data_IF_774737490184
#
_entry.id   IF_774737490184
#
_cell.length_a   1.000
_cell.length_b   1.000
_cell.length_c   1.000
_cell.angle_alpha   90.00
_cell.angle_beta   90.00
_cell.angle_gamma   90.00
#
_symmetry.space_group_name_H-M   'P 1'
#
loop_
_entity.id
_entity.type
_entity.pdbx_description
1 polymer ?
#
# COMPACT_ATOMS: atom_id res chain seq x y z
N UNK A 1 10.95 5.16 22.69
CA UNK A 1 10.71 4.29 21.44
C UNK A 1 9.17 4.48 20.97
N UNK A 2 9.19 5.19 20.08
CA UNK A 2 7.79 5.45 18.82
C UNK A 2 7.55 4.36 19.19
N UNK A 3 5.74 4.42 19.58
CA UNK A 3 5.16 3.27 19.09
C UNK A 3 4.76 3.18 17.77
N UNK A 4 4.85 2.40 16.75
CA UNK A 4 4.84 1.60 15.42
C UNK A 4 3.36 1.28 15.50
N UNK A 5 2.55 2.65 15.58
CA UNK A 5 1.24 2.54 15.61
C UNK A 5 0.75 1.62 14.42
N UNK A 6 -0.34 0.43 14.12
CA UNK A 6 -0.47 -0.11 13.18
C UNK A 6 -1.50 0.93 11.71
N UNK A 7 -0.97 0.53 10.79
CA UNK A 7 -1.64 1.47 9.47
C UNK A 7 -3.26 1.26 9.50
N UNK A 8 -3.63 2.36 9.15
CA UNK A 8 -5.38 2.85 9.21
C UNK A 8 -5.85 1.57 7.95
N UNK A 9 -6.69 1.20 7.98
CA UNK A 9 -7.68 0.11 6.96
C UNK A 9 -7.01 1.03 5.62
N UNK A 10 -7.03 0.29 4.67
CA UNK A 10 -6.99 0.34 3.04
C UNK A 10 -8.36 0.30 2.23
N UNK A 11 -9.22 1.76 2.16
CA UNK A 11 -10.09 1.40 1.34
C UNK A 11 -10.11 1.48 -0.24
N UNK A 12 -9.06 1.25 -0.77
CA UNK A 12 -8.87 1.24 -2.01
C UNK A 12 -7.96 2.78 -2.73
N UNK A 13 -7.78 3.95 -1.62
CA UNK A 13 -7.46 5.34 -2.15
C UNK A 13 -6.17 5.20 -1.37
N UNK A 14 -5.63 6.30 -2.44
CA UNK A 14 -3.87 6.30 -1.30
C UNK A 14 -3.05 5.40 -1.54
N UNK A 15 -3.34 4.06 -2.36
CA UNK A 15 -2.59 2.62 -1.92
C UNK A 15 -1.10 2.95 -1.91
N UNK A 16 -0.58 3.93 -2.92
CA UNK A 16 1.10 4.31 -2.57
C UNK A 16 1.52 4.25 -1.17
N UNK A 17 0.09 5.25 -0.69
CA UNK A 17 0.96 5.66 0.92
C UNK A 17 0.69 4.60 1.84
N UNK A 18 -0.43 3.79 1.85
CA UNK A 18 -0.89 2.91 2.49
C UNK A 18 0.37 1.75 2.15
N UNK A 19 0.60 1.26 1.09
CA UNK A 19 1.16 0.20 1.45
C UNK A 19 2.83 0.53 1.62
N UNK A 20 2.90 2.20 1.90
CA UNK A 20 4.61 2.56 2.38
C UNK A 20 4.11 2.36 3.97
N UNK A 21 3.56 2.53 4.30
CA UNK A 21 2.83 2.67 5.69
C UNK A 21 2.70 0.57 6.51
N UNK A 22 2.52 0.27 5.53
CA UNK A 22 2.29 -0.96 5.63
C UNK A 22 3.48 -1.84 5.45
N UNK A 23 4.27 -1.83 4.70
CA UNK A 23 5.66 -2.04 4.57
C UNK A 23 6.57 -1.95 5.85
N UNK A 24 6.42 -0.67 6.27
CA UNK A 24 7.17 -0.16 7.59
C UNK A 24 6.96 -1.01 8.70
N UNK A 25 5.52 -1.37 8.57
CA UNK A 25 4.83 -1.81 10.08
C UNK A 25 5.64 -3.18 9.73
N UNK A 26 5.14 -4.01 9.19
CA UNK A 26 6.01 -5.22 8.36
C UNK A 26 7.65 -5.32 8.80
N UNK A 27 8.22 -3.94 8.38
CA UNK A 27 10.01 -3.99 9.14
C UNK A 27 9.73 -4.38 10.22
N UNK A 28 8.85 -3.68 11.10
CA UNK A 28 9.34 -3.65 12.78
C UNK A 28 8.94 -4.63 13.27
N UNK A 29 8.22 -5.63 12.32
CA UNK A 29 8.05 -7.45 12.95
C UNK A 29 8.64 -7.98 12.07
N UNK A 30 10.09 -7.71 11.79
CA UNK A 30 11.02 -8.85 11.19
C UNK A 30 10.14 -9.51 9.77
N UNK A 31 9.02 -9.09 9.20
CA UNK A 31 8.16 -9.84 8.30
C UNK A 31 7.83 -9.06 6.46
N UNK A 32 8.57 -8.09 6.35
CA UNK A 32 8.60 -7.14 4.93
C UNK A 32 9.55 -8.07 3.68
N UNK A 33 10.37 -8.93 4.16
CA UNK A 33 11.18 -9.91 3.17
C UNK A 33 10.25 -10.85 2.61
N UNK A 34 8.83 -11.42 3.34
CA UNK A 34 8.12 -12.08 2.59
C UNK A 34 7.17 -11.54 1.62
N UNK A 35 7.59 -10.45 1.72
CA UNK A 35 6.43 -9.75 0.88
C UNK A 35 7.27 -9.68 -0.36
N UNK A 36 8.41 -9.85 -0.65
CA UNK A 36 9.33 -10.15 -2.08
C UNK A 36 10.46 -11.18 -2.54
N UNK A 37 10.25 -11.90 -1.45
CA UNK A 37 11.01 -13.18 -1.61
C UNK A 37 10.42 -14.15 -1.98
N UNK A 38 11.08 -15.31 -2.53
CA UNK A 38 10.01 -16.93 -2.59
C UNK A 38 11.02 -17.49 -1.48
N UNK A 39 9.85 -18.87 -1.18
CA UNK A 39 10.87 -19.96 -0.98
C UNK A 39 11.92 -20.14 -0.43
N UNK A 40 12.76 -20.44 0.32
CA UNK A 40 14.36 -20.81 0.53
C UNK A 40 14.29 -22.00 -0.56
N UNK A 41 15.12 -22.43 -1.45
CA UNK A 41 15.95 -23.43 -1.53
C UNK A 41 16.26 -24.46 -0.41
N UNK A 42 16.50 -25.46 0.17
CA UNK A 42 16.78 -26.03 0.68
C UNK A 42 18.21 -26.70 0.04
N UNK A 43 19.64 -26.38 0.67
CA UNK A 43 20.54 -27.10 0.26
C UNK A 43 20.78 -28.57 0.25
N UNK A 44 21.15 -28.98 -0.54
CA UNK A 44 21.45 -30.34 -0.96
C UNK A 44 22.18 -30.84 0.08
N UNK A 45 22.37 -31.90 0.96
CA UNK A 45 22.59 -32.79 2.45
C UNK A 45 22.10 -32.02 3.34
N UNK A 46 21.06 -31.39 3.33
CA UNK A 46 20.15 -30.75 4.45
C UNK A 46 19.78 -32.05 5.20
N UNK A 47 19.65 -32.22 6.89
CA UNK A 47 19.08 -33.56 6.97
C UNK A 47 17.67 -32.94 7.16
N UNK A 48 16.70 -34.09 6.64
CA UNK A 48 15.14 -34.10 7.14
C UNK A 48 14.68 -33.31 7.85
N UNK A 49 15.15 -33.49 8.87
CA UNK A 49 14.38 -32.83 10.30
C UNK A 49 14.67 -31.04 9.63
N UNK A 50 15.73 -30.63 9.49
CA UNK A 50 16.16 -29.12 9.71
C UNK A 50 15.62 -28.68 8.76
N UNK A 51 15.37 -29.36 7.23
CA UNK A 51 15.21 -29.27 5.96
C UNK A 51 13.38 -29.01 6.34
N UNK A 52 12.73 -29.66 7.32
CA UNK A 52 11.49 -29.44 7.96
C UNK A 52 11.17 -28.63 8.45
N UNK A 53 12.47 -28.09 9.33
CA UNK A 53 11.72 -27.06 10.25
C UNK A 53 11.81 -25.73 9.41
N UNK A 54 13.08 -25.65 8.37
CA UNK A 54 13.32 -24.38 7.75
C UNK A 54 11.90 -24.30 6.99
N UNK A 55 11.55 -24.86 6.04
CA UNK A 55 9.98 -25.18 5.76
C UNK A 55 8.86 -24.36 6.33
N UNK A 56 8.59 -25.06 7.51
CA UNK A 56 7.15 -24.99 8.38
C UNK A 56 7.44 -23.62 9.06
N UNK A 57 8.80 -22.89 9.50
CA UNK A 57 9.39 -21.57 9.79
C UNK A 57 9.22 -20.59 8.54
N UNK A 58 9.24 -20.96 7.41
CA UNK A 58 9.00 -20.21 6.33
C UNK A 58 7.60 -19.86 6.24
N UNK A 59 6.60 -20.58 5.91
CA UNK A 59 5.36 -21.13 5.53
C UNK A 59 4.30 -20.41 7.34
N UNK A 60 5.00 -20.53 8.14
CA UNK A 60 4.29 -19.48 9.40
C UNK A 60 4.59 -18.06 9.38
N UNK A 61 6.16 -17.82 8.69
CA UNK A 61 6.07 -16.05 8.83
C UNK A 61 5.28 -15.71 7.37
N UNK A 62 5.28 -16.22 6.53
CA UNK A 62 4.72 -16.15 5.64
C UNK A 62 2.99 -15.55 5.80
N UNK A 63 2.67 -16.83 6.55
CA UNK A 63 1.00 -16.84 7.13
C UNK A 63 0.69 -15.61 7.85
N UNK A 64 2.17 -15.53 9.01
CA UNK A 64 1.66 -14.11 9.56
C UNK A 64 1.94 -12.72 8.73
N UNK A 65 3.05 -12.74 7.95
CA UNK A 65 2.98 -11.54 6.91
C UNK A 65 1.81 -11.03 6.03
N UNK A 66 1.42 -12.46 5.61
CA UNK A 66 0.02 -12.02 4.98
C UNK A 66 -1.07 -11.74 5.89
N UNK A 67 -1.75 -12.47 6.63
CA UNK A 67 -2.65 -11.75 7.48
C UNK A 67 -2.41 -10.39 8.00
N UNK A 68 -1.06 -9.92 8.58
CA UNK A 68 -1.08 -8.48 8.63
C UNK A 68 -1.37 -7.99 7.49
N UNK A 69 -1.05 -7.81 6.46
CA UNK A 69 -1.62 -7.42 5.27
C UNK A 69 -2.64 -7.38 5.16
N UNK A 70 -3.71 -8.54 4.95
CA UNK A 70 -5.07 -8.73 5.15
C UNK A 70 -5.27 -8.00 6.19
N UNK A 71 -5.23 -7.79 7.66
CA UNK A 71 -5.75 -6.97 8.66
C UNK A 71 -5.78 -5.72 8.63
N UNK A 72 -4.85 -5.16 7.49
CA UNK A 72 -4.67 -3.53 6.94
C UNK A 72 -5.96 -3.35 5.79
N UNK A 73 -6.54 -4.36 5.65
CA UNK A 73 -7.84 -3.82 4.62
C UNK A 73 -9.39 -3.57 5.20
N UNK A 74 -9.51 -2.59 4.54
CA UNK A 74 -11.15 -2.94 4.48
C UNK A 74 -11.65 -4.27 4.19
N UNK A 75 -12.92 -4.97 4.71
CA UNK A 75 -13.83 -6.27 4.85
C UNK A 75 -14.19 -6.25 3.78
N UNK A 76 -14.53 -5.53 2.56
CA UNK A 76 -14.85 -5.79 1.47
C UNK A 76 -13.71 -6.20 0.80
N UNK A 77 -12.21 -5.24 0.75
CA UNK A 77 -11.05 -5.72 0.08
C UNK A 77 -10.39 -7.09 0.91
N UNK A 78 -10.40 -7.32 2.33
CA UNK A 78 -10.14 -8.61 2.58
C UNK A 78 -10.53 -9.66 1.87
N UNK A 79 -12.69 -9.78 2.32
CA UNK A 79 -13.32 -11.15 1.28
C UNK A 79 -12.70 -10.85 -0.50
N UNK A 80 -12.35 -10.00 -0.92
CA UNK A 80 -11.39 -10.45 -2.15
C UNK A 80 -9.54 -10.93 -2.22
N UNK A 81 -9.34 -10.84 -1.37
CA UNK A 81 -8.01 -10.88 -1.38
C UNK A 81 -7.84 -12.19 -0.15
N UNK A 82 -8.46 -12.40 0.26
CA UNK A 82 -8.66 -13.81 1.90
C UNK A 82 -8.21 -14.77 1.04
N UNK A 83 -7.99 -15.26 0.00
CA UNK A 83 -7.62 -17.00 -0.64
C UNK A 83 -6.51 -16.44 -1.04
N UNK A 84 -6.00 -15.77 -0.91
CA UNK A 84 -4.27 -15.23 -1.45
C UNK A 84 -3.47 -16.43 -0.84
N UNK A 85 -2.58 -17.04 -1.60
CA UNK A 85 -1.45 -17.94 -1.14
C UNK A 85 -0.34 -17.73 -0.73
N UNK A 86 0.02 -16.34 -0.53
CA UNK A 86 1.40 -16.16 -0.02
C UNK A 86 1.21 -14.69 0.51
N UNK A 87 2.06 -13.94 0.81
CA UNK A 87 2.24 -12.57 1.22
C UNK A 87 2.79 -11.83 -0.15
N UNK A 88 3.93 -12.26 -0.54
CA UNK A 88 4.15 -11.99 -1.98
C UNK A 88 3.06 -11.86 -3.35
N UNK A 89 2.48 -12.84 -3.58
CA UNK A 89 1.17 -12.79 -4.01
C UNK A 89 0.21 -12.13 -3.86
N UNK A 90 -0.10 -11.97 -2.65
CA UNK A 90 -1.45 -10.76 -2.02
C UNK A 90 -1.01 -9.49 -2.73
N UNK A 91 0.14 -8.66 -1.95
CA UNK A 91 0.83 -7.46 -2.64
C UNK A 91 0.77 -7.41 -3.92
N UNK A 92 1.33 -8.41 -4.60
CA UNK A 92 1.54 -8.51 -6.35
C UNK A 92 -0.09 -8.30 -6.95
N UNK A 93 -0.82 -8.74 -6.03
CA UNK A 93 -2.56 -8.26 -6.77
C UNK A 93 -2.92 -6.52 -6.19
N UNK A 94 -2.38 -6.55 -5.05
CA UNK A 94 -2.78 -5.20 -5.14
C UNK A 94 -2.14 -4.70 -5.61
N UNK A 95 -0.67 -4.37 -5.75
CA UNK A 95 0.02 -3.73 -6.83
C UNK A 95 -0.41 -3.64 -8.15
N UNK A 96 -0.89 -4.88 -8.94
CA UNK A 96 -1.76 -4.92 -9.90
C UNK A 96 -2.77 -4.14 -10.53
N UNK A 97 -3.56 -3.95 -9.08
CA UNK A 97 -5.12 -3.22 -9.23
C UNK A 97 -4.53 -1.65 -8.77
N UNK A 98 -3.81 -1.59 -8.08
CA UNK A 98 -3.86 -0.02 -7.37
C UNK A 98 -3.04 0.58 -7.98
N UNK A 99 -2.26 0.38 -8.55
CA UNK A 99 -0.40 0.87 -9.13
C UNK A 99 -0.69 1.71 -10.19
N UNK A 100 -1.96 1.00 -11.00
CA UNK A 100 -2.29 2.09 -11.90
C UNK A 100 -3.71 3.04 -12.16
N UNK A 101 -4.77 2.68 -10.40
CA UNK A 101 -5.51 3.75 -10.46
C UNK A 101 -5.33 5.00 -10.08
N UNK A 102 -4.06 5.03 -9.12
CA UNK A 102 -3.31 6.08 -8.34
C UNK A 102 -2.93 7.04 -9.01
N UNK A 103 -1.98 6.48 -10.27
CA UNK A 103 -1.54 7.27 -11.51
C UNK A 103 -2.50 7.56 -12.17
N UNK A 104 -3.71 7.00 -12.74
CA UNK A 104 -4.84 7.49 -13.44
C UNK A 104 -6.08 8.68 -12.76
N UNK A 105 -6.21 8.85 -11.31
CA UNK A 105 -6.38 9.68 -10.82
C UNK A 105 -5.62 11.06 -10.45
N UNK A 106 -4.07 10.78 -10.08
CA UNK A 106 -3.58 12.20 -10.34
C UNK A 106 -3.53 12.99 -11.77
N UNK A 107 -3.20 11.73 -12.83
CA UNK A 107 -3.18 12.67 -14.08
C UNK A 107 -5.12 12.99 -14.38
N UNK A 108 -5.88 12.39 -14.32
CA UNK A 108 -7.38 13.59 -14.12
C UNK A 108 -6.82 14.78 -13.18
N UNK A 109 -6.50 14.82 -11.80
CA UNK A 109 -6.28 15.46 -11.12
C UNK A 109 -5.51 16.91 -11.88
N UNK A 110 -4.16 16.17 -12.30
CA UNK A 110 -3.83 17.46 -13.00
C UNK A 110 -3.99 18.10 -14.21
N UNK A 111 -4.80 17.20 -15.11
CA UNK A 111 -5.59 17.49 -16.32
C UNK A 111 -6.70 18.47 -16.00
N UNK A 112 -7.28 18.37 -14.56
CA UNK A 112 -8.56 19.39 -14.22
C UNK A 112 -8.09 20.37 -14.10
N UNK A 113 -6.87 20.22 -13.29
CA UNK A 113 -5.96 21.69 -13.31
C UNK A 113 -5.47 22.50 -14.14
N UNK A 114 -5.07 21.90 -15.51
CA UNK A 114 -4.83 22.85 -16.28
C UNK A 114 -5.66 23.02 -16.89
N UNK A 115 -6.65 22.36 -16.96
CA UNK A 115 -8.42 22.84 -18.06
C UNK A 115 -8.78 24.01 -17.39
N UNK A 116 -8.52 24.51 -15.84
CA UNK A 116 -9.00 25.57 -15.48
C UNK A 116 -8.89 26.61 -15.61
N UNK A 117 -9.21 27.57 -16.42
CA UNK A 117 -9.50 28.90 -16.84
C UNK A 117 -9.60 29.34 -16.29
N UNK A 118 -8.28 30.47 -15.52
CA UNK A 118 -8.54 31.52 -14.60
C UNK A 118 -9.95 32.89 -15.69
N UNK A 119 -10.68 33.11 -15.18
CA UNK A 119 -11.64 34.10 -14.98
C UNK A 119 -10.75 35.57 -14.77
N UNK A 120 -10.60 36.12 -16.00
CA UNK A 120 -9.57 37.45 -15.48
C UNK A 120 -10.36 38.87 -14.53
N UNK A 121 -11.50 38.61 -14.54
CA UNK A 121 -12.65 39.30 -14.18
C UNK A 121 -12.71 39.22 -12.41
N UNK A 122 -12.39 37.81 -12.34
CA UNK A 122 -12.38 37.60 -10.57
C UNK A 122 -11.00 37.63 -9.64
N UNK A 123 -10.68 38.12 -8.67
CA UNK A 123 -9.58 37.76 -8.02
C UNK A 123 -9.48 36.46 -7.55
N UNK A 124 -8.11 36.16 -7.71
CA UNK A 124 -7.59 35.08 -7.34
C UNK A 124 -8.21 33.80 -6.25
N UNK A 125 -8.46 34.81 -5.22
CA UNK A 125 -8.56 33.93 -3.81
C UNK A 125 -9.97 33.87 -3.94
N UNK A 126 -10.75 34.42 -4.49
CA UNK A 126 -12.64 34.30 -4.53
C UNK A 126 -12.56 33.05 -5.54
N UNK A 127 -11.37 32.62 -6.09
CA UNK A 127 -11.40 31.27 -7.44
C UNK A 127 -10.64 30.30 -6.24
N UNK A 128 -10.16 30.56 -5.26
CA UNK A 128 -9.23 29.59 -4.57
C UNK A 128 -10.50 28.79 -3.28
N UNK A 129 -10.89 29.58 -3.14
CA UNK A 129 -11.98 29.30 -2.24
C UNK A 129 -13.16 27.82 -2.54
N UNK A 130 -14.08 28.38 -3.81
CA UNK A 130 -14.41 27.95 -4.42
C UNK A 130 -14.47 25.57 -4.90
N UNK A 131 -13.92 25.50 -4.46
CA UNK A 131 -13.37 24.19 -4.54
C UNK A 131 -12.42 23.65 -3.53
N UNK A 132 -12.95 22.53 -2.92
CA UNK A 132 -11.80 21.45 -1.83
C UNK A 132 -10.38 21.42 -2.10
N UNK A 133 -10.45 20.70 -3.33
CA UNK A 133 -9.27 20.39 -4.06
C UNK A 133 -8.02 21.76 -4.29
N UNK A 134 -8.54 22.74 -4.44
CA UNK A 134 -7.89 23.53 -4.83
C UNK A 134 -7.14 24.22 -3.38
N UNK A 135 -7.94 24.17 -2.46
CA UNK A 135 -7.29 24.66 -0.92
C UNK A 135 -6.48 23.65 -0.47
N UNK A 136 -6.46 22.36 -0.48
CA UNK A 136 -5.50 21.38 -0.42
C UNK A 136 -4.18 21.45 -1.33
N UNK A 137 -4.18 21.87 -2.16
CA UNK A 137 -3.08 22.13 -3.59
C UNK A 137 -1.97 23.64 -2.63
N UNK A 138 -3.17 24.83 -2.47
CA UNK A 138 -2.38 25.93 -2.29
C UNK A 138 -1.91 25.65 -0.68
N UNK A 139 -2.44 25.31 0.07
CA UNK A 139 -1.89 25.11 1.25
C UNK A 139 -0.37 24.11 1.36
N UNK A 140 -0.57 23.32 0.77
CA UNK A 140 0.76 22.47 0.53
C UNK A 140 2.32 22.63 -0.45
N UNK A 141 1.84 23.32 -1.11
CA UNK A 141 2.85 23.82 -1.96
C UNK A 141 3.73 25.34 -2.54
N UNK A 142 2.48 26.41 -1.59
CA UNK A 142 3.30 27.92 -2.08
C UNK A 142 2.98 28.38 -0.88
N UNK A 143 2.60 27.96 0.52
CA UNK A 143 3.14 28.42 1.73
C UNK A 143 5.09 27.90 1.43
#
# INVERSE_FOLDING_TARGET
MAQTEKPEKFSGIDFKRWLQKMLFYLTTLCLQWFTSEDAPEVPEGTSDKDRFVIVEAWKYSDFLCRNYILSGLQDDLYNVYSGTKTSKELRGALERKYKMEDAGIKKFLVARFLDFKMIDSKFVVSQVQGSPSRRYIFEKYLS
#
